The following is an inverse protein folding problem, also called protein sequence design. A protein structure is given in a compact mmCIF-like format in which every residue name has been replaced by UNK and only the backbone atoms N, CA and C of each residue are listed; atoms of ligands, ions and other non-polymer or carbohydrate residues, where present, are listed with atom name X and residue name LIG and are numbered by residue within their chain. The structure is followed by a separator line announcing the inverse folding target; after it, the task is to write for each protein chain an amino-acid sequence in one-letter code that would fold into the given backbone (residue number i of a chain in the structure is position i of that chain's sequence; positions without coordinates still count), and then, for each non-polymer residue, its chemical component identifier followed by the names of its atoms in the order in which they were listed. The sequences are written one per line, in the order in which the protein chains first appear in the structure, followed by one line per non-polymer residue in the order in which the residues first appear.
data_IF_100971114054
#
_entry.id   IF_100971114054
#
_cell.length_a   1.000
_cell.length_b   1.000
_cell.length_c   1.000
_cell.angle_alpha   90.00
_cell.angle_beta   90.00
_cell.angle_gamma   90.00
#
_symmetry.space_group_name_H-M   'P 1'
#
loop_
_entity.id
_entity.type
_entity.pdbx_description
1 polymer ?
#
# COMPACT_ATOMS: atom_id res chain seq x y z
N UNK A 1 24.87 9.99 -4.03
CA UNK A 1 24.16 9.00 -3.63
C UNK A 1 24.25 9.54 -2.44
N UNK A 2 22.89 9.18 -1.71
CA UNK A 2 23.01 9.26 0.18
C UNK A 2 23.64 7.92 0.37
N UNK A 3 24.20 7.78 1.53
CA UNK A 3 24.78 6.87 2.47
C UNK A 3 23.37 7.07 3.05
N UNK A 4 22.91 5.28 2.77
CA UNK A 4 21.95 4.49 3.95
C UNK A 4 22.31 4.81 5.33
N UNK A 5 21.60 4.70 6.14
CA UNK A 5 21.56 4.69 7.48
C UNK A 5 22.30 3.67 8.16
N UNK A 6 22.54 3.25 8.02
CA UNK A 6 23.49 1.75 8.02
C UNK A 6 25.17 2.11 7.14
N UNK A 7 25.28 2.60 6.59
CA UNK A 7 26.60 2.97 5.97
C UNK A 7 27.32 3.98 6.56
N UNK A 8 26.17 5.42 7.22
CA UNK A 8 26.90 5.89 7.95
C UNK A 8 26.90 5.48 9.49
N UNK A 9 25.91 4.52 10.05
CA UNK A 9 26.48 4.11 12.00
C UNK A 9 27.74 3.58 11.69
N UNK A 10 27.82 2.27 10.80
CA UNK A 10 29.47 1.79 10.20
C UNK A 10 30.38 2.75 10.01
N UNK A 11 30.42 3.97 9.60
CA UNK A 11 31.47 4.82 9.45
C UNK A 11 31.43 5.20 10.80
N UNK A 12 30.19 6.07 11.96
CA UNK A 12 30.60 6.10 12.54
C UNK A 12 31.26 5.20 13.87
N UNK A 13 30.77 4.17 13.68
CA UNK A 13 31.83 2.92 14.49
C UNK A 13 33.29 3.04 14.40
N UNK A 14 33.34 3.22 12.89
CA UNK A 14 34.90 3.02 12.47
C UNK A 14 35.38 4.41 13.28
N UNK A 15 34.93 5.48 12.67
CA UNK A 15 35.36 6.51 13.93
C UNK A 15 35.68 6.89 15.01
N UNK A 16 34.79 6.33 15.67
CA UNK A 16 34.73 5.84 17.20
C UNK A 16 35.92 4.78 17.89
N UNK A 17 36.32 4.00 16.87
CA UNK A 17 37.25 3.30 16.69
C UNK A 17 39.07 3.60 16.56
N UNK A 18 39.09 4.51 15.45
CA UNK A 18 40.33 5.86 15.08
C UNK A 18 40.19 7.23 15.96
N UNK A 19 39.23 7.29 16.97
CA UNK A 19 39.60 7.98 17.91
C UNK A 19 40.10 7.55 18.89
N UNK A 20 39.83 6.12 19.42
CA UNK A 20 39.91 5.23 20.63
C UNK A 20 38.96 5.61 21.78
N UNK A 21 38.04 5.92 21.16
CA UNK A 21 36.75 5.70 21.78
C UNK A 21 36.39 4.29 22.49
N UNK A 22 36.84 3.31 21.44
CA UNK A 22 36.43 2.10 21.31
C UNK A 22 36.80 0.83 21.31
N UNK A 23 37.61 -0.02 21.82
CA UNK A 23 38.57 -1.19 21.37
C UNK A 23 38.26 -2.24 20.19
N UNK A 24 39.07 -3.00 19.58
CA UNK A 24 38.84 -3.91 18.31
C UNK A 24 37.80 -4.84 18.83
N UNK A 25 37.20 -5.22 19.56
CA UNK A 25 36.40 -5.98 20.14
C UNK A 25 35.11 -5.34 20.66
N UNK A 26 34.73 -4.09 20.94
CA UNK A 26 33.73 -3.62 20.66
C UNK A 26 33.43 -2.82 19.17
N UNK A 27 34.45 -2.66 18.71
CA UNK A 27 33.82 -1.87 16.96
C UNK A 27 33.72 -3.29 16.35
N UNK A 28 34.43 -4.29 16.70
CA UNK A 28 33.15 -5.84 16.17
C UNK A 28 32.33 -6.08 16.47
N UNK A 29 31.63 -6.24 17.75
CA UNK A 29 30.30 -6.67 18.08
C UNK A 29 29.88 -5.67 17.99
N UNK A 30 29.63 -3.87 17.52
CA UNK A 30 28.60 -3.23 16.82
C UNK A 30 28.72 -3.01 15.72
N UNK A 31 29.80 -3.38 14.28
CA UNK A 31 29.69 -3.32 13.88
C UNK A 31 28.89 -4.68 13.26
N UNK A 32 28.84 -6.01 13.58
CA UNK A 32 28.39 -7.59 12.91
C UNK A 32 27.11 -7.33 13.24
N UNK A 33 26.07 -6.12 13.70
CA UNK A 33 24.81 -5.63 13.86
C UNK A 33 24.41 -5.17 12.57
N UNK A 34 25.46 -4.30 11.83
CA UNK A 34 24.87 -3.73 10.49
C UNK A 34 25.57 -4.36 9.37
N UNK A 35 26.36 -5.47 9.53
CA UNK A 35 27.06 -6.29 8.79
C UNK A 35 25.66 -7.19 8.17
N UNK A 36 24.89 -6.76 7.36
CA UNK A 36 24.12 -7.84 6.35
C UNK A 36 24.48 -8.56 5.25
N UNK A 37 24.84 -9.29 4.80
CA UNK A 37 25.07 -10.03 3.60
C UNK A 37 24.30 -9.52 2.91
N UNK A 38 24.59 -9.56 1.75
CA UNK A 38 23.80 -8.97 0.24
C UNK A 38 22.48 -10.32 -0.18
N UNK A 39 22.09 -10.44 0.42
CA UNK A 39 20.36 -12.06 0.53
C UNK A 39 19.93 -11.51 -0.16
N UNK A 40 20.06 -11.02 -1.35
CA UNK A 40 18.85 -10.74 -2.53
C UNK A 40 18.23 -11.83 -3.24
N UNK A 41 18.86 -12.87 -3.14
CA UNK A 41 18.61 -14.03 -3.45
C UNK A 41 17.71 -15.14 -2.95
N UNK A 42 18.20 -15.41 -1.82
CA UNK A 42 17.82 -15.84 -0.76
C UNK A 42 16.47 -15.41 0.04
N UNK A 43 16.65 -14.05 -0.19
CA UNK A 43 15.24 -13.52 0.00
C UNK A 43 14.60 -13.56 -0.36
N UNK A 44 14.40 -13.54 -2.06
CA UNK A 44 13.41 -13.96 -2.56
C UNK A 44 13.31 -15.56 -3.20
N UNK A 45 14.17 -16.46 -2.84
CA UNK A 45 13.66 -17.46 -2.61
C UNK A 45 12.96 -17.87 -1.60
N UNK A 46 12.93 -17.64 -0.26
CA UNK A 46 12.87 -17.96 0.29
C UNK A 46 10.95 -17.24 0.80
N UNK A 47 10.54 -16.18 0.01
CA UNK A 47 9.40 -15.69 -0.32
C UNK A 47 8.60 -16.47 -1.17
N UNK A 48 9.29 -16.96 -2.06
CA UNK A 48 8.90 -17.78 -3.44
C UNK A 48 8.56 -18.99 -2.67
N UNK A 49 9.71 -19.86 -1.58
CA UNK A 49 9.00 -20.75 -1.00
C UNK A 49 7.98 -20.76 0.21
N UNK A 50 7.56 -19.73 0.69
CA UNK A 50 6.82 -19.34 1.48
C UNK A 50 5.39 -19.12 0.91
N UNK A 51 5.45 -18.53 -0.52
CA UNK A 51 4.75 -18.58 -1.32
C UNK A 51 3.82 -20.02 -1.77
N UNK A 52 4.53 -20.73 -2.21
CA UNK A 52 4.66 -22.41 -2.22
C UNK A 52 3.55 -23.20 -1.92
N UNK A 53 4.55 -22.95 -0.38
CA UNK A 53 4.24 -24.05 1.10
C UNK A 53 2.55 -23.15 1.12
N UNK A 54 1.87 -21.60 1.10
CA UNK A 54 1.08 -21.30 1.21
C UNK A 54 -0.08 -22.16 0.06
N UNK A 55 0.29 -21.53 -1.18
CA UNK A 55 -0.66 -22.20 -2.00
C UNK A 55 -0.65 -23.91 -2.63
N UNK A 56 0.41 -24.22 -1.92
CA UNK A 56 -0.03 -26.51 -1.77
C UNK A 56 -0.75 -26.68 -0.71
N UNK A 57 -0.31 -25.69 0.45
CA UNK A 57 -1.92 -25.36 1.83
C UNK A 57 -2.84 -25.11 1.35
N UNK A 58 -3.32 -24.15 0.59
CA UNK A 58 -4.88 -24.12 0.19
C UNK A 58 -4.92 -24.54 -0.60
N UNK A 59 -4.29 -25.71 -1.83
CA UNK A 59 -4.48 -26.58 -2.67
C UNK A 59 -5.23 -27.54 -2.00
N UNK A 60 -4.71 -28.57 -0.85
CA UNK A 60 -4.94 -29.41 0.08
C UNK A 60 -5.88 -29.13 0.81
N UNK A 61 -6.42 -28.14 1.48
CA UNK A 61 -7.30 -27.74 2.71
C UNK A 61 -8.34 -27.52 1.51
N UNK A 62 -8.30 -27.22 0.26
CA UNK A 62 -9.31 -27.04 -0.70
C UNK A 62 -10.40 -28.41 -1.70
N UNK A 63 -8.61 -29.08 -1.58
CA UNK A 63 -8.87 -30.58 -2.09
C UNK A 63 -9.77 -31.53 -1.30
N UNK A 64 -9.14 -31.37 0.41
CA UNK A 64 -10.20 -32.06 1.17
C UNK A 64 -11.57 -31.81 1.04
N UNK A 65 -11.92 -29.94 0.98
CA UNK A 65 -13.22 -29.77 1.23
C UNK A 65 -13.92 -30.56 -0.25
N UNK A 66 -13.56 -30.58 -1.25
CA UNK A 66 -14.04 -31.52 -2.59
C UNK A 66 -14.07 -32.98 -2.66
N UNK A 67 -13.35 -33.27 -1.60
CA UNK A 67 -13.04 -34.85 -1.54
C UNK A 67 -14.51 -35.45 -0.77
N UNK A 68 -14.79 -34.32 0.42
CA UNK A 68 -15.63 -34.52 1.20
C UNK A 68 -16.99 -33.89 0.77
N UNK A 69 -17.22 -33.75 -0.44
CA UNK A 69 -18.33 -32.74 -1.24
C UNK A 69 -18.99 -32.02 -0.50
N UNK A 70 -17.99 -31.19 0.45
CA UNK A 70 -18.91 -30.38 1.15
C UNK A 70 -17.96 -29.23 1.35
N UNK A 71 -18.62 -27.66 0.97
CA UNK A 71 -17.98 -26.11 0.83
C UNK A 71 -17.45 -25.93 2.53
N UNK A 72 -18.62 -26.42 3.08
CA UNK A 72 -18.52 -26.12 4.68
C UNK A 72 -16.80 -26.94 5.10
N UNK A 73 -16.63 -27.84 4.80
CA UNK A 73 -15.64 -28.28 5.46
C UNK A 73 -14.40 -28.11 5.31
N UNK A 74 -14.33 -27.25 3.43
CA UNK A 74 -13.24 -26.65 3.45
C UNK A 74 -13.41 -25.18 3.85
N UNK A 75 -13.95 -24.32 4.34
CA UNK A 75 -14.55 -23.36 4.86
C UNK A 75 -14.26 -23.40 6.13
N UNK A 76 -14.28 -24.23 7.22
CA UNK A 76 -13.94 -24.62 8.46
C UNK A 76 -12.79 -25.07 8.54
N UNK A 77 -11.92 -25.93 7.44
CA UNK A 77 -10.45 -26.06 7.40
C UNK A 77 -9.79 -24.68 7.10
N UNK A 78 -10.08 -23.73 6.19
CA UNK A 78 -9.41 -22.39 5.82
C UNK A 78 -9.51 -21.41 7.28
N UNK A 79 -10.44 -21.25 7.93
CA UNK A 79 -10.87 -21.01 8.86
C UNK A 79 -9.88 -21.33 10.14
N UNK A 80 -9.94 -22.77 10.52
CA UNK A 80 -8.54 -23.06 11.51
C UNK A 80 -7.61 -22.71 11.08
N UNK A 81 -6.90 -23.16 10.00
CA UNK A 81 -5.78 -22.92 9.44
C UNK A 81 -5.65 -21.36 9.51
N UNK A 82 -6.21 -20.75 9.05
CA UNK A 82 -5.89 -19.36 9.26
C UNK A 82 -5.77 -18.59 10.70
N UNK A 83 -6.94 -19.28 11.51
CA UNK A 83 -6.62 -19.21 13.17
C UNK A 83 -5.03 -19.46 13.59
N UNK A 84 -5.01 -20.41 13.47
CA UNK A 84 -3.76 -21.08 13.76
C UNK A 84 -2.60 -20.33 13.38
N UNK A 85 -2.58 -19.71 12.00
CA UNK A 85 -1.23 -19.33 11.34
C UNK A 85 -1.47 -17.41 11.90
N UNK A 86 -2.28 -17.23 11.92
CA UNK A 86 -2.88 -15.58 12.89
C UNK A 86 -2.09 -15.54 14.33
N UNK A 87 -2.27 -17.05 15.09
CA UNK A 87 -1.61 -17.52 16.68
C UNK A 87 -0.08 -17.22 16.72
N UNK A 88 0.31 -18.53 15.64
CA UNK A 88 1.52 -18.10 15.31
C UNK A 88 2.31 -17.17 15.10
N UNK A 89 2.16 -16.80 14.06
CA UNK A 89 2.32 -15.66 13.70
C UNK A 89 2.37 -14.08 14.43
N UNK A 90 1.06 -13.75 15.25
CA UNK A 90 1.26 -13.06 16.50
C UNK A 90 2.47 -13.07 17.46
N UNK A 91 2.72 -14.34 18.07
CA UNK A 91 3.66 -15.12 18.55
C UNK A 91 5.02 -14.62 18.14
N UNK A 92 5.25 -15.13 17.24
CA UNK A 92 6.50 -14.42 16.43
C UNK A 92 6.61 -13.11 16.03
N UNK A 93 5.77 -12.50 15.67
CA UNK A 93 5.96 -11.23 15.57
C UNK A 93 6.20 -10.39 16.68
N UNK A 94 5.92 -10.85 17.94
CA UNK A 94 6.06 -9.89 19.13
C UNK A 94 7.33 -11.06 20.10
N UNK A 95 8.08 -12.18 19.36
CA UNK A 95 9.19 -12.75 20.24
C UNK A 95 9.89 -11.43 20.80
N UNK A 96 10.00 -11.74 22.44
CA UNK A 96 10.93 -10.76 22.91
C UNK A 96 12.30 -10.59 21.90
N UNK A 97 12.97 -11.91 21.99
CA UNK A 97 14.30 -11.70 21.19
C UNK A 97 14.40 -11.23 19.96
N UNK A 98 13.53 -10.62 19.01
CA UNK A 98 13.04 -10.45 18.02
C UNK A 98 13.94 -11.41 16.72
N UNK A 99 13.76 -12.23 16.87
CA UNK A 99 14.82 -13.52 15.83
C UNK A 99 13.94 -13.35 14.55
N UNK A 100 12.39 -13.34 14.19
CA UNK A 100 11.70 -13.64 13.12
C UNK A 100 10.56 -12.00 13.19
N UNK A 101 10.28 -10.84 13.44
CA UNK A 101 9.07 -10.42 13.34
C UNK A 101 8.59 -9.89 12.13
N UNK A 102 9.46 -10.34 11.03
CA UNK A 102 8.74 -9.99 9.28
C UNK A 102 8.33 -11.44 9.34
N UNK A 103 8.98 -12.56 9.57
CA UNK A 103 8.52 -13.88 8.63
C UNK A 103 6.61 -13.89 10.21
N UNK A 104 6.80 -13.76 11.22
CA UNK A 104 5.43 -13.28 12.27
C UNK A 104 4.59 -12.46 11.58
N UNK A 105 4.89 -11.63 11.08
CA UNK A 105 3.99 -10.39 10.38
C UNK A 105 3.44 -10.81 9.43
N UNK A 106 4.09 -11.61 8.55
CA UNK A 106 3.52 -12.02 7.53
C UNK A 106 2.90 -13.14 7.44
N UNK A 107 3.30 -14.17 8.65
CA UNK A 107 2.23 -15.56 8.51
C UNK A 107 1.34 -15.00 9.51
N UNK A 108 0.91 -13.56 10.13
CA UNK A 108 -0.27 -13.22 10.61
C UNK A 108 -0.79 -13.08 9.96
N UNK A 109 -0.53 -12.00 8.79
CA UNK A 109 -1.16 -11.55 7.85
C UNK A 109 -1.79 -12.52 6.86
N UNK A 110 -1.34 -13.61 6.54
CA UNK A 110 -1.54 -14.56 5.60
C UNK A 110 -2.67 -15.60 6.58
N UNK A 111 -2.95 -15.48 7.66
CA UNK A 111 -3.65 -15.92 8.91
C UNK A 111 -4.86 -14.89 8.33
N UNK A 112 -5.42 -13.82 8.50
CA UNK A 112 -5.80 -12.89 8.40
C UNK A 112 -6.90 -12.98 6.88
N UNK A 113 -6.01 -13.39 6.07
CA UNK A 113 -6.42 -13.57 4.69
C UNK A 113 -7.23 -14.91 4.47
N UNK A 114 -6.35 -16.15 5.13
CA UNK A 114 -7.32 -17.17 4.97
C UNK A 114 -8.67 -17.49 5.51
N UNK A 115 -8.66 -16.70 7.20
CA UNK A 115 -10.08 -16.22 7.97
C UNK A 115 -11.10 -15.71 6.89
N UNK A 116 -10.70 -14.31 6.05
CA UNK A 116 -11.28 -13.97 4.65
C UNK A 116 -12.29 -14.98 3.85
N UNK A 117 -11.05 -15.70 2.93
CA UNK A 117 -11.22 -16.55 2.29
C UNK A 117 -12.39 -17.60 2.76
N UNK A 118 -11.67 -17.87 3.91
CA UNK A 118 -12.76 -18.61 4.21
C UNK A 118 -14.58 -18.68 4.62
N UNK A 119 -15.07 -16.96 4.57
CA UNK A 119 -16.42 -16.77 5.02
C UNK A 119 -16.56 -16.12 3.37
N UNK A 120 -15.68 -16.00 2.20
CA UNK A 120 -16.27 -16.37 0.78
C UNK A 120 -16.67 -17.90 0.30
N UNK A 121 -15.70 -18.72 0.97
CA UNK A 121 -16.41 -20.10 0.78
C UNK A 121 -17.81 -20.54 1.51
N UNK A 122 -17.57 -20.37 2.99
CA UNK A 122 -18.73 -20.48 3.42
C UNK A 122 -19.59 -19.62 2.94
N UNK A 123 -20.10 -19.04 2.17
CA UNK A 123 -21.53 -18.21 1.51
C UNK A 123 -21.53 -18.60 0.07
N UNK A 124 -20.47 -19.10 -0.31
CA UNK A 124 -20.68 -19.39 -1.78
C UNK A 124 -21.93 -20.35 -1.96
N UNK A 125 -22.76 -19.76 -3.32
CA UNK A 125 -23.91 -20.82 -3.10
C UNK A 125 -23.48 -21.95 -4.13
N UNK A 126 -23.44 -23.43 -4.20
CA UNK A 126 -22.98 -24.83 -4.63
C UNK A 126 -24.05 -24.18 -6.19
N UNK A 127 -25.05 -24.29 -5.89
CA UNK A 127 -26.21 -24.31 -6.92
C UNK A 127 -26.15 -23.04 -8.16
N UNK A 128 -25.62 -22.20 -7.60
CA UNK A 128 -25.12 -21.31 -8.48
C UNK A 128 -23.86 -21.01 -9.44
N UNK A 129 -23.23 -21.61 -8.48
CA UNK A 129 -21.52 -21.07 -8.67
C UNK A 129 -21.02 -19.39 -8.51
N UNK A 130 -22.07 -18.69 -7.97
CA UNK A 130 -21.40 -17.40 -7.29
C UNK A 130 -20.59 -17.64 -6.22
N UNK A 131 -19.29 -16.45 -6.38
CA UNK A 131 -18.59 -16.50 -5.21
C UNK A 131 -19.50 -15.73 -4.03
N UNK A 132 -19.65 -16.21 -3.01
CA UNK A 132 -19.87 -15.27 -1.57
C UNK A 132 -19.70 -14.25 -1.53
N UNK A 133 -20.23 -13.38 -0.34
CA UNK A 133 -20.48 -12.22 -0.46
C UNK A 133 -19.23 -11.41 -0.60
N UNK A 134 -18.62 -11.05 -1.03
CA UNK A 134 -17.34 -10.43 -1.44
C UNK A 134 -16.99 -9.09 -0.92
N UNK A 135 -18.04 -8.02 -0.57
CA UNK A 135 -17.75 -7.50 0.22
C UNK A 135 -17.85 -7.52 1.60
N UNK A 136 -19.00 -8.10 2.29
CA UNK A 136 -18.88 -8.61 3.12
C UNK A 136 -17.72 -8.89 4.06
N UNK A 137 -17.09 -9.95 2.80
CA UNK A 137 -15.83 -11.17 3.44
C UNK A 137 -14.74 -9.86 3.84
N UNK A 138 -14.68 -8.92 2.45
CA UNK A 138 -13.64 -7.95 2.91
C UNK A 138 -13.90 -7.11 4.15
N UNK A 139 -14.86 -6.59 4.38
CA UNK A 139 -15.23 -5.81 5.69
C UNK A 139 -15.22 -6.43 6.99
N UNK A 140 -15.01 -7.83 6.96
CA UNK A 140 -14.85 -8.90 7.90
C UNK A 140 -13.36 -8.54 8.29
N UNK A 141 -12.66 -8.88 7.10
CA UNK A 141 -11.18 -9.32 7.36
C UNK A 141 -10.55 -7.85 7.84
N UNK A 142 -11.13 -7.25 7.34
CA UNK A 142 -10.55 -5.58 7.30
C UNK A 142 -10.84 -5.31 8.94
N UNK A 143 -12.25 -5.51 9.79
CA UNK A 143 -12.49 -5.92 10.91
C UNK A 143 -11.28 -6.23 11.77
N UNK A 144 -11.20 -7.67 11.55
CA UNK A 144 -9.76 -8.42 11.85
C UNK A 144 -8.96 -7.99 11.90
N UNK A 145 -8.21 -7.44 10.69
CA UNK A 145 -7.07 -6.97 10.59
C UNK A 145 -6.85 -5.58 11.51
N UNK A 146 -7.76 -4.71 11.33
CA UNK A 146 -7.79 -3.05 12.54
C UNK A 146 -7.79 -3.65 13.79
N UNK A 147 -8.24 -4.67 14.13
CA UNK A 147 -8.38 -5.21 15.84
C UNK A 147 -6.97 -5.85 16.09
N UNK A 148 -6.09 -6.41 14.84
CA UNK A 148 -5.19 -7.05 15.20
C UNK A 148 -4.12 -6.26 15.35
N UNK A 149 -4.50 -5.40 14.19
CA UNK A 149 -2.78 -4.02 14.23
C UNK A 149 -3.34 -3.39 15.49
N UNK A 150 -4.30 -3.31 16.21
CA UNK A 150 -3.85 -2.29 17.05
C UNK A 150 -3.96 -3.02 18.41
N UNK A 151 -4.77 -4.44 18.54
CA UNK A 151 -4.13 -5.11 19.51
C UNK A 151 -2.68 -5.40 19.77
N UNK A 152 -1.72 -6.07 18.92
CA UNK A 152 -0.84 -6.00 18.58
C UNK A 152 0.33 -4.84 18.19
N UNK A 153 -0.61 -3.76 18.08
CA UNK A 153 0.56 -2.43 17.57
C UNK A 153 1.22 -2.54 16.34
N UNK A 154 0.84 -3.76 15.16
CA UNK A 154 1.28 -4.12 14.01
C UNK A 154 0.72 -2.99 12.88
N UNK A 155 1.67 -2.60 12.05
CA UNK A 155 1.66 -1.51 10.89
C UNK A 155 1.03 -2.52 9.48
N UNK A 156 1.70 -3.66 9.40
CA UNK A 156 1.03 -4.37 8.94
C UNK A 156 -0.30 -4.93 8.33
N UNK A 157 -0.81 -5.87 9.09
CA UNK A 157 -2.23 -5.74 9.59
C UNK A 157 -3.02 -4.58 9.62
N UNK A 158 -2.92 -3.44 9.44
CA UNK A 158 -3.33 -1.98 9.30
C UNK A 158 -3.58 -2.11 7.68
N UNK A 159 -2.16 -2.64 7.36
CA UNK A 159 -2.11 -1.84 5.86
C UNK A 159 -3.41 -2.82 5.10
N UNK A 160 -3.61 -4.01 5.65
CA UNK A 160 -4.62 -5.27 5.09
C UNK A 160 -5.75 -4.97 5.04
N UNK A 161 -5.73 -4.28 6.42
CA UNK A 161 -6.99 -3.60 7.09
C UNK A 161 -8.02 -2.63 6.01
N UNK A 162 -7.06 -1.52 6.02
CA UNK A 162 -7.23 -0.58 5.23
C UNK A 162 -7.75 -0.74 4.13
N UNK A 163 -6.60 -1.60 3.18
CA UNK A 163 -7.32 -2.18 1.96
C UNK A 163 -8.03 -2.73 1.79
N UNK A 164 -8.75 -4.04 2.92
CA UNK A 164 -10.10 -4.39 2.75
C UNK A 164 -11.31 -3.36 3.05
N UNK A 165 -11.25 -2.27 3.47
CA UNK A 165 -12.22 -1.14 4.25
C UNK A 165 -12.26 -0.76 2.63
N UNK A 166 -11.80 -0.42 1.88
CA UNK A 166 -11.95 0.50 0.61
C UNK A 166 -12.21 -0.78 -0.30
N UNK A 167 -12.23 -1.93 -0.30
CA UNK A 167 -12.34 -2.92 -1.64
C UNK A 167 -13.71 -3.08 -1.04
N UNK A 168 -13.53 -3.72 0.26
CA UNK A 168 -15.37 -4.08 0.84
C UNK A 168 -16.03 -2.92 0.34
N UNK A 169 -15.60 -1.75 0.51
CA UNK A 169 -17.31 -0.82 0.18
C UNK A 169 -17.14 -0.15 -1.18
N UNK A 170 -16.64 -1.01 -2.22
CA UNK A 170 -17.03 -0.94 -3.43
C UNK A 170 -15.70 -0.79 -4.46
N UNK A 171 -14.18 -0.46 -4.26
CA UNK A 171 -13.65 -0.54 -5.42
C UNK A 171 -12.68 -1.67 -5.61
N UNK A 172 -13.07 -1.81 -6.92
CA UNK A 172 -13.29 -3.31 -7.29
C UNK A 172 -12.31 -3.40 -8.68
N UNK A 173 -11.17 -3.89 -8.42
CA UNK A 173 -10.56 -4.90 -9.58
C UNK A 173 -11.16 -6.24 -10.50
N UNK A 174 -11.04 -6.42 -11.45
CA UNK A 174 -11.17 -7.80 -12.12
C UNK A 174 -10.62 -7.89 -13.25
N UNK A 175 -9.87 -8.93 -13.83
CA UNK A 175 -9.23 -9.21 -14.74
C UNK A 175 -10.36 -9.68 -15.91
N UNK A 176 -10.88 -9.22 -17.01
CA UNK A 176 -11.27 -9.80 -18.17
C UNK A 176 -10.97 -10.47 -18.93
N UNK A 177 -9.67 -11.03 -18.65
CA UNK A 177 -9.14 -12.36 -19.88
C UNK A 177 -8.24 -11.68 -20.98
N UNK A 178 -7.61 -12.32 -21.32
CA UNK A 178 -6.95 -11.72 -22.56
C UNK A 178 -5.84 -10.38 -22.81
N UNK A 179 -5.23 -10.07 -20.95
CA UNK A 179 -4.67 -9.00 -20.80
C UNK A 179 -5.52 -8.02 -20.40
N UNK A 180 -6.73 -8.16 -20.50
CA UNK A 180 -7.51 -7.04 -20.31
C UNK A 180 -7.83 -6.92 -18.61
N UNK A 181 -7.56 -5.74 -18.08
CA UNK A 181 -7.54 -5.08 -16.33
C UNK A 181 -8.70 -4.24 -16.56
N UNK A 182 -9.62 -4.26 -15.36
CA UNK A 182 -10.51 -3.73 -15.22
C UNK A 182 -10.50 -3.17 -13.89
N UNK A 183 -10.59 -2.08 -13.67
CA UNK A 183 -10.73 -1.40 -12.03
C UNK A 183 -11.68 -0.14 -12.32
N UNK A 184 -12.13 -0.69 -11.26
CA UNK A 184 -13.53 -0.08 -11.10
C UNK A 184 -13.71 0.56 -9.54
N UNK A 185 -14.31 2.22 -9.14
CA UNK A 185 -15.29 2.17 -8.13
C UNK A 185 -16.52 2.50 -8.11
N UNK A 186 -17.39 1.77 -7.54
CA UNK A 186 -19.04 1.29 -7.93
C UNK A 186 -19.96 3.10 -6.94
N UNK A 187 -19.15 3.45 -6.52
CA UNK A 187 -19.59 5.01 -6.42
C UNK A 187 -18.61 6.00 -6.07
N UNK A 188 -17.79 6.59 -6.92
CA UNK A 188 -16.38 7.28 -6.73
C UNK A 188 -16.70 9.02 -5.78
N UNK A 189 -18.19 9.57 -5.91
CA UNK A 189 -18.61 10.16 -5.23
C UNK A 189 -18.25 10.04 -3.30
N UNK A 190 -19.23 9.14 -3.21
CA UNK A 190 -19.31 8.88 -1.61
C UNK A 190 -17.97 8.15 -1.24
N UNK A 191 -17.28 7.54 -2.36
CA UNK A 191 -15.66 6.95 -1.76
C UNK A 191 -14.57 8.17 -2.20
N UNK A 192 -14.77 9.43 -2.61
CA UNK A 192 -14.22 10.60 -2.42
C UNK A 192 -13.78 10.98 -1.17
N UNK A 193 -15.38 10.95 -0.66
CA UNK A 193 -15.36 11.68 1.17
C UNK A 193 -15.11 10.89 1.93
N UNK A 194 -15.57 9.15 1.89
CA UNK A 194 -14.77 8.41 2.76
C UNK A 194 -13.32 8.70 2.57
N UNK A 195 -12.55 8.51 1.69
CA UNK A 195 -11.36 8.54 1.38
C UNK A 195 -10.86 10.14 2.04
N UNK A 196 -10.99 10.75 1.87
CA UNK A 196 -11.18 12.06 2.82
C UNK A 196 -11.16 12.40 3.85
N UNK A 197 -12.46 12.10 4.65
CA UNK A 197 -12.25 12.08 6.09
C UNK A 197 -11.38 10.78 6.07
N UNK A 198 -10.83 9.41 5.40
CA UNK A 198 -9.72 8.62 6.41
C UNK A 198 -8.53 9.19 6.26
N UNK A 199 -8.00 10.31 5.35
CA UNK A 199 -6.98 11.07 5.08
C UNK A 199 -7.21 11.80 6.86
N UNK A 200 -8.02 12.72 7.02
CA UNK A 200 -7.91 13.99 7.97
C UNK A 200 -7.96 12.93 9.34
N UNK A 201 -8.73 11.65 9.69
CA UNK A 201 -8.28 10.62 10.47
C UNK A 201 -6.83 10.38 10.49
N UNK A 202 -5.87 10.21 9.27
CA UNK A 202 -4.68 9.97 9.10
C UNK A 202 -3.52 11.18 9.92
N UNK A 203 -4.42 12.36 9.24
CA UNK A 203 -3.58 13.43 10.03
C UNK A 203 -3.65 13.63 11.63
N UNK A 204 -5.00 13.76 12.06
CA UNK A 204 -4.90 13.48 13.46
C UNK A 204 -4.46 12.43 14.27
N UNK A 205 -4.12 11.13 13.93
CA UNK A 205 -4.08 10.14 14.43
C UNK A 205 -2.14 10.37 14.41
N UNK A 206 -1.63 10.92 13.18
CA UNK A 206 -0.12 11.35 13.53
C UNK A 206 -0.13 12.56 14.18
N UNK A 207 -0.92 13.48 14.83
CA UNK A 207 -0.64 14.47 15.55
C UNK A 207 -0.87 13.74 16.93
N UNK A 208 -1.84 13.13 16.86
CA UNK A 208 -1.92 12.10 18.43
C UNK A 208 -0.90 11.09 18.78
N UNK A 209 -0.06 10.77 17.82
CA UNK A 209 1.56 9.86 17.91
C UNK A 209 1.96 10.66 18.53
N UNK A 210 2.34 11.85 18.43
CA UNK A 210 3.18 12.72 19.04
C UNK A 210 2.76 12.86 20.87
N UNK A 211 1.66 12.13 21.10
CA UNK A 211 1.75 12.46 22.62
C UNK A 211 0.92 10.79 23.27
N UNK A 212 -0.46 11.03 22.34
CA UNK A 212 -1.71 10.16 23.87
C UNK A 212 -1.02 9.05 22.50
N UNK A 213 -1.13 8.59 21.35
CA UNK A 213 -0.75 7.56 20.32
C UNK A 213 0.33 6.98 20.23
N UNK A 214 1.69 7.29 20.83
CA UNK A 214 2.85 7.03 20.78
C UNK A 214 3.24 5.66 20.32
N UNK A 215 2.57 4.69 20.86
CA UNK A 215 2.69 3.36 21.01
C UNK A 215 2.26 2.71 19.62
N UNK A 216 1.56 3.71 18.55
CA UNK A 216 1.13 3.59 17.28
C UNK A 216 1.61 3.92 16.36
N UNK A 217 3.01 4.64 16.63
CA UNK A 217 4.02 5.37 15.73
C UNK A 217 3.83 4.98 14.22
N UNK A 218 3.06 5.79 13.08
CA UNK A 218 2.96 5.12 11.72
C UNK A 218 1.99 4.52 11.01
N UNK A 219 1.06 4.73 12.16
CA UNK A 219 -0.32 4.35 11.81
C UNK A 219 -1.23 5.22 10.96
N UNK A 220 -1.46 6.51 11.59
CA UNK A 220 -1.68 7.66 11.01
C UNK A 220 -0.83 7.95 9.48
N UNK A 221 0.03 8.06 9.20
CA UNK A 221 1.16 7.61 7.56
C UNK A 221 -0.32 6.95 6.80
N UNK A 222 -0.56 5.21 7.48
CA UNK A 222 -1.10 4.53 6.75
C UNK A 222 -2.65 4.96 6.19
N UNK A 223 -3.09 5.44 7.37
CA UNK A 223 -4.31 6.36 6.44
C UNK A 223 -4.28 7.43 5.56
N UNK A 224 -3.65 8.27 6.06
CA UNK A 224 -3.39 9.42 5.12
C UNK A 224 -2.75 8.93 3.44
N UNK A 225 -2.08 7.61 3.52
CA UNK A 225 -1.45 6.95 2.47
C UNK A 225 -2.79 6.46 1.41
N UNK A 226 -3.46 5.58 2.37
CA UNK A 226 -4.44 4.81 1.72
C UNK A 226 -6.26 6.00 1.26
N UNK A 227 -6.59 6.96 2.31
CA UNK A 227 -7.06 8.27 2.21
C UNK A 227 -6.86 8.85 0.41
N UNK A 228 -5.40 9.34 0.48
CA UNK A 228 -4.92 10.20 -0.62
C UNK A 228 -4.89 9.83 -1.82
N UNK A 229 -4.96 8.18 -1.90
CA UNK A 229 -4.75 7.41 -2.81
C UNK A 229 -6.48 7.03 -3.24
N UNK A 230 -6.86 6.67 -2.63
CA UNK A 230 -8.45 6.51 -2.92
C UNK A 230 -9.51 7.85 -3.30
N UNK A 231 -9.34 8.86 -2.37
CA UNK A 231 -9.49 9.96 -2.72
C UNK A 231 -9.11 10.72 -4.34
N UNK A 232 -8.08 10.52 -4.97
CA UNK A 232 -7.53 11.04 -5.89
C UNK A 232 -8.02 9.94 -7.16
N UNK A 233 -8.20 8.59 -6.90
CA UNK A 233 -8.40 8.10 -7.69
C UNK A 233 -10.13 7.96 -8.17
N UNK A 234 -10.83 8.61 -6.82
CA UNK A 234 -12.46 8.54 -6.96
C UNK A 234 -12.37 9.89 -8.23
N UNK A 235 -11.40 11.20 -7.69
CA UNK A 235 -11.33 12.06 -8.36
C UNK A 235 -11.56 11.98 -10.00
N UNK A 236 -10.03 11.10 -10.02
CA UNK A 236 -9.94 10.49 -11.62
C UNK A 236 -11.01 9.99 -12.56
N UNK A 237 -11.79 8.80 -11.69
CA UNK A 237 -13.08 8.22 -12.05
C UNK A 237 -14.10 8.81 -13.10
N UNK A 238 -14.07 9.89 -11.63
CA UNK A 238 -15.46 11.28 -11.88
C UNK A 238 -14.94 12.06 -13.34
N UNK A 239 -13.89 12.32 -13.37
CA UNK A 239 -13.24 12.97 -14.38
C UNK A 239 -13.22 12.39 -15.98
N UNK A 240 -13.08 10.87 -15.99
CA UNK A 240 -13.75 10.10 -17.09
C UNK A 240 -14.91 10.16 -17.46
N UNK A 241 -15.42 9.67 -16.72
CA UNK A 241 -17.36 9.75 -16.75
C UNK A 241 -17.84 9.77 -16.05
N UNK A 242 -18.93 10.72 -15.98
CA UNK A 242 -19.52 11.06 -15.02
C UNK A 242 -20.87 11.08 -15.59
N UNK A 243 -21.83 9.96 -15.03
CA UNK A 243 -23.58 10.15 -15.61
C UNK A 243 -24.47 11.53 -15.71
N UNK A 244 -23.81 12.03 -15.70
CA UNK A 244 -24.35 13.38 -15.38
C UNK A 244 -23.68 14.86 -15.97
N UNK A 245 -23.06 14.28 -16.81
CA UNK A 245 -22.30 15.39 -18.07
C UNK A 245 -21.36 16.10 -17.14
N UNK A 246 -20.98 15.90 -15.92
CA UNK A 246 -20.53 17.10 -15.16
C UNK A 246 -18.83 17.21 -15.27
N UNK A 247 -18.41 16.24 -16.44
CA UNK A 247 -16.88 16.13 -16.53
C UNK A 247 -16.03 17.05 -16.32
N UNK A 248 -16.25 18.26 -17.20
CA UNK A 248 -15.12 19.53 -16.89
C UNK A 248 -15.25 19.70 -15.34
N UNK A 249 -16.57 19.57 -14.55
CA UNK A 249 -16.54 20.20 -13.48
C UNK A 249 -15.47 19.47 -12.40
N UNK A 250 -15.37 18.02 -12.85
CA UNK A 250 -14.90 16.89 -11.96
C UNK A 250 -13.36 16.74 -12.39
N UNK A 251 -13.03 17.53 -13.90
CA UNK A 251 -11.82 17.61 -14.32
C UNK A 251 -11.00 18.51 -13.16
N UNK A 252 -12.08 19.33 -13.21
CA UNK A 252 -11.10 21.08 -12.61
C UNK A 252 -11.00 20.64 -10.99
N UNK A 253 -12.29 20.45 -10.23
CA UNK A 253 -11.87 19.34 -8.98
C UNK A 253 -11.02 18.57 -8.72
N UNK A 254 -10.46 17.59 -9.86
CA UNK A 254 -9.21 17.00 -10.05
C UNK A 254 -8.45 17.86 -9.83
N UNK A 255 -7.93 18.58 -10.87
CA UNK A 255 -6.65 19.42 -11.00
C UNK A 255 -6.66 20.50 -9.24
N UNK A 256 -7.52 21.27 -9.29
CA UNK A 256 -8.00 21.69 -7.52
C UNK A 256 -7.04 20.79 -6.78
N UNK A 257 -8.01 19.57 -7.20
CA UNK A 257 -7.46 19.01 -5.85
C UNK A 257 -5.85 18.39 -5.41
N UNK A 258 -5.12 17.97 -6.52
CA UNK A 258 -3.58 17.89 -6.75
C UNK A 258 -3.01 19.03 -6.43
N UNK A 259 -3.69 20.42 -7.12
CA UNK A 259 -2.62 21.44 -6.65
C UNK A 259 -3.38 21.29 -5.13
N UNK A 260 -3.88 21.78 -4.51
CA UNK A 260 -4.35 21.88 -2.98
C UNK A 260 -3.14 20.64 -2.31
N UNK A 261 -3.05 19.69 -2.76
CA UNK A 261 -2.47 18.69 -1.95
C UNK A 261 -0.72 18.71 -2.40
N UNK A 262 -0.68 19.44 -3.48
CA UNK A 262 0.79 20.60 -3.25
C UNK A 262 1.11 21.11 -2.74
N UNK A 263 0.18 22.40 -2.56
CA UNK A 263 0.50 23.42 -2.00
C UNK A 263 0.48 23.06 -0.23
N UNK A 264 -0.64 22.26 0.59
CA UNK A 264 -0.99 21.86 1.62
C UNK A 264 1.03 20.63 1.82
N UNK A 265 1.42 20.14 0.91
CA UNK A 265 2.44 19.43 0.84
C UNK A 265 3.41 20.19 1.34
N UNK A 266 3.83 21.28 0.57
CA UNK A 266 4.77 22.08 0.80
C UNK A 266 4.82 22.76 1.99
N UNK A 267 3.47 23.71 2.32
CA UNK A 267 3.23 24.70 3.37
C UNK A 267 3.65 23.77 4.61
N UNK A 268 2.93 22.07 4.69
CA UNK A 268 3.51 22.05 5.82
C UNK A 268 4.31 20.63 6.24
N UNK A 269 5.16 20.54 4.68
CA UNK A 269 6.51 19.43 4.51
C UNK A 269 5.96 18.46 4.63
N UNK A 270 4.68 17.85 4.13
CA UNK A 270 4.34 17.02 4.72
C UNK A 270 4.53 15.64 2.71
N UNK A 271 5.27 15.15 3.15
CA UNK A 271 5.82 14.09 1.99
C UNK A 271 4.89 13.66 0.73
N UNK A 272 3.87 13.18 2.00
CA UNK A 272 3.03 12.21 1.27
C UNK A 272 2.02 13.19 0.43
N UNK A 273 1.39 14.21 0.64
CA UNK A 273 0.61 14.98 -0.01
C UNK A 273 1.48 16.11 -1.26
N UNK A 274 2.66 16.04 -1.10
CA UNK A 274 3.56 16.44 -2.23
C UNK A 274 3.59 15.36 -3.39
N UNK A 275 3.42 13.93 -2.93
CA UNK A 275 3.88 12.94 -3.59
C UNK A 275 2.70 12.28 -4.84
N UNK A 276 1.50 12.47 -3.61
CA UNK A 276 0.18 12.05 -4.33
C UNK A 276 0.08 13.50 -4.83
N UNK A 277 0.07 14.65 -4.95
CA UNK A 277 -0.06 15.92 -5.47
C UNK A 277 0.55 15.81 -6.64
N UNK A 278 1.72 15.26 -6.88
CA UNK A 278 2.46 15.76 -8.06
C UNK A 278 2.07 14.14 -8.89
N UNK A 279 2.18 13.32 -8.79
CA UNK A 279 1.62 11.84 -9.44
C UNK A 279 0.39 12.20 -10.33
N UNK A 280 -0.61 12.56 -9.30
CA UNK A 280 -2.18 13.05 -9.59
C UNK A 280 -2.63 13.69 -10.60
N UNK A 281 -1.21 14.76 -10.36
CA UNK A 281 -1.35 16.06 -11.82
C UNK A 281 -0.92 15.51 -12.37
N UNK A 282 0.28 14.63 -12.10
CA UNK A 282 0.49 14.26 -13.39
C UNK A 282 -0.29 13.38 -14.38
N UNK A 283 -1.10 12.43 -13.68
CA UNK A 283 -2.40 11.47 -14.10
C UNK A 283 -3.43 12.39 -14.66
N UNK A 284 -3.93 13.67 -14.24
CA UNK A 284 -4.85 14.19 -14.94
C UNK A 284 -4.75 14.98 -16.12
N UNK A 285 -3.09 15.39 -16.66
CA UNK A 285 -2.77 16.12 -17.68
C UNK A 285 -2.57 14.93 -18.48
N UNK A 286 -2.13 14.07 -18.15
CA UNK A 286 -2.04 13.08 -19.06
C UNK A 286 -2.67 12.43 -20.08
N UNK A 287 -4.30 11.90 -18.81
CA UNK A 287 -5.69 11.63 -19.41
C UNK A 287 -6.36 12.86 -19.87
N UNK A 288 -6.09 14.13 -19.96
CA UNK A 288 -6.52 15.10 -21.07
C UNK A 288 -5.98 15.37 -22.21
N UNK A 289 -4.67 15.32 -22.40
CA UNK A 289 -3.68 15.19 -23.66
C UNK A 289 -4.14 14.00 -24.01
N UNK A 290 -4.26 13.01 -23.35
CA UNK A 290 -4.80 11.15 -24.13
C UNK A 290 -5.89 11.68 -25.01
N UNK A 291 -6.83 12.32 -24.17
CA UNK A 291 -8.69 12.21 -24.60
C UNK A 291 -8.24 13.70 -26.10
N UNK A 292 -7.91 14.67 -25.27
CA UNK A 292 -7.70 15.19 -27.19
C UNK A 292 -6.54 15.09 -28.04
N UNK A 293 -5.85 14.37 -27.79
CA UNK A 293 -4.73 14.49 -28.88
C UNK A 293 -4.55 13.01 -29.62
N UNK A 294 -4.96 11.89 -28.61
CA UNK A 294 -4.53 10.57 -29.02
C UNK A 294 -5.50 10.23 -30.91
N UNK A 295 -7.09 10.79 -30.99
CA UNK A 295 -7.79 10.69 -32.45
C UNK A 295 -7.20 11.42 -33.27
N UNK A 296 -5.69 12.92 -32.79
CA UNK A 296 -6.03 14.21 -33.49
C UNK A 296 -4.21 13.72 -34.10
N UNK A 297 -3.83 13.03 -33.32
CA UNK A 297 -2.31 13.47 -34.23
C UNK A 297 -2.16 11.25 -34.42
N UNK A 298 -1.54 11.29 -35.12
CA UNK A 298 -0.29 9.58 -35.37
C UNK A 298 0.10 9.54 -34.43
N UNK A 299 0.07 7.81 -34.26
CA UNK A 299 1.02 7.75 -32.97
C UNK A 299 2.61 8.30 -32.46
N UNK A 300 3.13 8.35 -33.28
CA UNK A 300 4.53 8.89 -33.43
C UNK A 300 4.73 10.58 -33.20
N UNK A 301 3.22 11.44 -33.68
CA UNK A 301 3.38 12.83 -33.42
C UNK A 301 2.91 12.90 -32.10
N UNK A 302 2.52 11.81 -31.22
CA UNK A 302 1.36 11.70 -30.01
C UNK A 302 2.47 11.88 -29.13
N UNK A 303 3.71 10.81 -29.17
CA UNK A 303 5.06 10.86 -28.34
C UNK A 303 5.80 11.63 -28.72
N UNK A 304 6.09 11.86 -29.96
CA UNK A 304 6.93 13.08 -29.85
C UNK A 304 6.61 14.46 -29.21
N UNK A 305 5.47 14.66 -29.23
CA UNK A 305 4.72 15.87 -28.26
C UNK A 305 4.84 15.94 -27.05
N UNK A 306 4.30 14.33 -26.50
CA UNK A 306 4.33 14.24 -24.76
C UNK A 306 5.92 14.33 -24.45
N UNK A 307 6.76 13.64 -25.16
CA UNK A 307 8.72 13.34 -24.90
C UNK A 307 9.12 14.95 -25.03
N UNK A 308 8.59 15.95 -26.13
CA UNK A 308 9.62 16.87 -26.00
C UNK A 308 8.47 17.75 -24.99
N UNK A 309 7.33 17.71 -24.58
CA UNK A 309 6.57 18.34 -23.53
C UNK A 309 7.25 17.71 -22.36
N UNK A 310 7.57 16.95 -22.00
CA UNK A 310 8.39 16.39 -20.63
C UNK A 310 9.69 17.11 -20.07
N UNK A 311 10.05 17.17 -21.57
CA UNK A 311 11.66 17.35 -21.83
C UNK A 311 11.83 18.88 -21.24
N UNK A 312 10.85 19.45 -21.72
CA UNK A 312 10.50 20.82 -21.47
C UNK A 312 10.33 21.57 -20.14
N UNK A 313 9.44 20.62 -19.81
CA UNK A 313 9.37 20.93 -17.99
C UNK A 313 10.45 20.25 -16.98
N UNK A 314 11.13 19.00 -17.63
CA UNK A 314 12.29 18.38 -16.55
C UNK A 314 13.10 19.48 -16.86
N UNK A 315 13.38 20.46 -17.78
CA UNK A 315 14.40 21.36 -17.62
C UNK A 315 14.19 22.24 -17.30
N UNK A 316 12.58 22.82 -16.80
CA UNK A 316 12.26 23.77 -16.42
C UNK A 316 12.64 24.05 -14.88
N UNK A 317 12.03 22.76 -14.29
CA UNK A 317 12.11 21.96 -13.16
C UNK A 317 13.52 21.90 -12.30
N UNK A 318 14.36 21.46 -13.17
CA UNK A 318 15.53 21.61 -13.01
C UNK A 318 16.27 22.82 -12.71
N UNK A 319 15.92 23.50 -13.75
CA UNK A 319 16.26 25.02 -13.97
C UNK A 319 16.02 25.82 -12.45
N UNK A 320 14.80 25.82 -12.52
CA UNK A 320 14.41 26.77 -11.12
C UNK A 320 14.69 26.01 -9.44
N UNK A 321 14.77 24.55 -9.89
CA UNK A 321 15.43 24.11 -8.80
C UNK A 321 17.16 24.71 -8.00
N UNK A 322 17.34 24.39 -9.07
CA UNK A 322 19.25 24.76 -9.21
C UNK A 322 19.16 26.87 -8.71
N UNK A 323 18.45 27.52 -9.56
CA UNK A 323 17.97 29.09 -8.93
C UNK A 323 17.79 29.08 -7.87
N UNK A 324 16.82 28.14 -6.74
CA UNK A 324 16.36 28.66 -5.77
C UNK A 324 17.11 27.99 -4.70
N UNK A 325 18.30 26.79 -4.99
CA UNK A 325 19.15 26.51 -4.67
C UNK A 325 20.84 27.49 -4.06
N UNK A 326 20.49 28.27 -5.28
CA UNK A 326 21.37 29.64 -5.17
C UNK A 326 20.97 31.09 -4.53
N UNK A 327 19.88 31.06 -4.56
CA UNK A 327 19.32 32.42 -3.91
C UNK A 327 18.83 32.00 -1.83
N UNK A 328 19.70 30.41 -2.25
CA UNK A 328 19.35 30.06 -0.26
C UNK A 328 21.20 30.05 0.00
N UNK A 329 21.27 30.39 -0.63
CA UNK A 329 23.22 30.67 0.29
C UNK A 329 23.11 31.71 0.34
#
# INVERSE_FOLDING_TARGET
MRKTTQQMLLHEIADWRHRGLIDAEAQQRLGALYERPEHRLSTVLQWLGIGAVLLIGMAVLGGIGLLAESVLVGAVLFFAAGVGLWLIGARLARDPARRMPVTGVAILTIGLILMGASLLLGSSDSETGEFGNLPLALLVTAALSIATAYGYRLRWPLLLGLLCVFHGLGSWEWYGGSGTYYFGIQDPRSMAVIAALTALLGLWHQRAEDHALRRFSGFGRLYVIFGLLYFNCSLWFLSLEDPYRQTLTWTLLFTLGAIAQLVLGARFKHPSFTGFGVVFLGIDLYTRFYEYAWEQLSAAMFFAVAGAVGMLLGWLFERTALRAGEAGQ
#
